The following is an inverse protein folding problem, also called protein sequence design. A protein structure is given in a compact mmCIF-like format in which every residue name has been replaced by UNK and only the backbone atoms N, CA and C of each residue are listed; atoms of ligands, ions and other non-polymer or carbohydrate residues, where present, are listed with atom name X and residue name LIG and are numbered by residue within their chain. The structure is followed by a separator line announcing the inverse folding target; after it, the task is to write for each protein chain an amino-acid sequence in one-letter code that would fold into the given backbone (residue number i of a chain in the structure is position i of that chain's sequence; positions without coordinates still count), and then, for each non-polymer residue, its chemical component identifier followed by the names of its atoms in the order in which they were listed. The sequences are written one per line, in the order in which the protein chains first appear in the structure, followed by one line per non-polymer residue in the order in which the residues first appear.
data_IF_798923970438
#
_entry.id   IF_798923970438
#
_cell.length_a   1.000
_cell.length_b   1.000
_cell.length_c   1.000
_cell.angle_alpha   90.00
_cell.angle_beta   90.00
_cell.angle_gamma   90.00
#
_symmetry.space_group_name_H-M   'P 1'
#
loop_
_entity.id
_entity.type
_entity.pdbx_description
1 polymer ?
#
# COMPACT_ATOMS: atom_id res chain seq x y z
N UNK A 1 -11.98 -18.19 1.01
CA UNK A 1 -12.57 -16.83 1.08
C UNK A 1 -11.86 -15.56 0.60
N UNK A 2 -10.57 -16.21 -0.27
CA UNK A 2 -9.59 -15.09 -0.96
C UNK A 2 -10.37 -14.40 -2.20
N UNK A 3 -11.20 -14.29 -2.68
CA UNK A 3 -12.22 -13.80 -3.48
C UNK A 3 -13.20 -12.36 -2.74
N UNK A 4 -12.07 -11.87 -2.64
CA UNK A 4 -12.88 -10.44 -2.45
C UNK A 4 -12.22 -9.23 -2.93
N UNK A 5 -12.71 -8.09 -3.84
CA UNK A 5 -12.08 -7.15 -4.77
C UNK A 5 -10.81 -6.53 -4.19
N UNK A 6 -11.21 -6.18 -2.30
CA UNK A 6 -10.06 -5.64 -2.02
C UNK A 6 -8.83 -6.37 -1.77
N UNK A 7 -8.88 -8.12 -1.74
CA UNK A 7 -7.39 -8.57 -2.02
C UNK A 7 -7.06 -8.39 -2.71
N UNK A 8 -6.99 -8.03 -3.58
CA UNK A 8 -6.75 -8.12 -5.31
C UNK A 8 -6.02 -6.41 -4.98
N UNK A 9 -6.65 -5.80 -4.71
CA UNK A 9 -6.00 -4.52 -4.49
C UNK A 9 -5.14 -4.34 -3.49
N UNK A 10 -5.38 -4.72 -2.79
CA UNK A 10 -3.78 -4.88 -1.45
C UNK A 10 -2.94 -5.43 -1.91
N UNK A 11 -3.04 -6.38 -3.16
CA UNK A 11 -2.15 -7.08 -3.64
C UNK A 11 -1.16 -6.43 -4.70
N UNK A 12 -2.12 -5.68 -5.42
CA UNK A 12 -1.54 -4.74 -6.37
C UNK A 12 -0.63 -3.36 -5.83
N UNK A 13 -0.95 -2.88 -4.60
CA UNK A 13 -0.53 -2.26 -4.00
C UNK A 13 0.81 -2.51 -3.61
N UNK A 14 0.77 -4.03 -2.81
CA UNK A 14 2.04 -4.88 -2.64
C UNK A 14 2.96 -5.49 -3.93
N UNK A 15 2.96 -5.70 -4.65
CA UNK A 15 3.38 -4.94 -5.96
C UNK A 15 4.11 -4.29 -6.34
N UNK A 16 3.46 -2.59 -6.24
CA UNK A 16 4.15 -1.91 -6.36
C UNK A 16 4.71 -1.70 -5.44
N UNK A 17 5.08 -1.62 -4.47
CA UNK A 17 6.13 -1.74 -3.07
C UNK A 17 7.07 -2.29 -3.34
N UNK A 18 7.03 -3.52 -4.02
CA UNK A 18 7.84 -4.53 -3.96
C UNK A 18 8.81 -3.85 -5.41
N UNK A 19 8.40 -3.33 -6.33
CA UNK A 19 8.95 -2.60 -7.89
C UNK A 19 9.59 -1.72 -6.76
N UNK A 20 9.08 -0.80 -5.92
CA UNK A 20 10.10 0.09 -5.77
C UNK A 20 11.36 -0.41 -5.06
N UNK A 21 10.87 -1.28 -3.60
CA UNK A 21 12.26 -2.09 -2.86
C UNK A 21 12.98 -3.08 -4.20
N UNK A 22 12.68 -3.46 -5.21
CA UNK A 22 13.83 -3.99 -6.18
C UNK A 22 14.26 -2.92 -6.91
N UNK A 23 13.77 -2.08 -7.16
CA UNK A 23 14.64 -0.92 -8.05
C UNK A 23 15.45 0.26 -7.36
N UNK A 24 15.53 -0.25 -6.02
CA UNK A 24 16.20 0.92 -5.21
C UNK A 24 17.40 0.21 -5.05
N UNK A 25 18.51 1.25 -4.78
CA UNK A 25 19.72 0.93 -4.33
C UNK A 25 20.26 1.59 -2.71
N UNK A 26 19.29 1.80 -2.24
CA UNK A 26 19.60 2.04 -1.31
C UNK A 26 18.58 1.01 -0.10
N UNK A 27 19.54 0.06 0.43
CA UNK A 27 18.88 -0.81 1.78
C UNK A 27 18.12 0.45 2.83
N UNK A 28 18.05 1.55 2.90
CA UNK A 28 16.71 1.69 3.77
C UNK A 28 15.61 2.13 3.01
N UNK A 29 15.74 2.87 1.58
CA UNK A 29 14.21 2.66 0.76
C UNK A 29 13.46 1.23 0.51
N UNK A 30 14.45 0.22 0.47
CA UNK A 30 14.38 -1.01 0.01
C UNK A 30 13.77 -1.86 1.45
N UNK A 31 13.96 -1.41 2.67
CA UNK A 31 13.29 -1.54 4.12
C UNK A 31 11.91 -0.96 3.97
N UNK A 32 11.92 -0.18 3.53
CA UNK A 32 10.58 1.09 4.13
C UNK A 32 9.85 0.56 3.16
N UNK A 33 9.73 0.27 1.87
CA UNK A 33 9.16 -0.62 0.84
C UNK A 33 9.14 -1.98 1.01
N UNK A 34 9.82 -2.64 1.74
CA UNK A 34 9.57 -4.06 2.40
C UNK A 34 8.70 -3.89 3.16
N UNK A 35 8.48 -2.77 3.93
CA UNK A 35 7.42 -2.82 5.37
C UNK A 35 6.03 -2.86 4.81
N UNK A 36 6.16 -1.66 3.47
CA UNK A 36 4.91 -1.69 3.17
C UNK A 36 4.10 -2.69 2.11
N UNK A 37 5.09 -3.66 1.69
CA UNK A 37 4.72 -5.08 1.52
C UNK A 37 4.14 -6.07 2.34
N UNK A 38 4.94 -6.15 3.33
CA UNK A 38 4.38 -7.07 4.71
C UNK A 38 3.65 -6.57 5.37
N UNK A 39 2.78 -5.33 5.43
CA UNK A 39 1.66 -4.65 5.86
C UNK A 39 0.61 -4.91 5.04
N UNK A 40 1.00 -4.77 3.76
CA UNK A 40 -0.30 -5.11 2.81
C UNK A 40 -0.79 -6.49 2.87
N UNK A 41 0.24 -7.29 2.53
CA UNK A 41 0.34 -9.14 2.57
C UNK A 41 -0.59 -9.38 4.11
N UNK A 42 0.03 -8.87 5.33
CA UNK A 42 -0.47 -9.20 6.72
C UNK A 42 -1.85 -8.69 6.24
N UNK A 43 -2.36 -7.66 5.99
CA UNK A 43 -3.51 -7.01 6.12
C UNK A 43 -4.42 -8.12 5.23
N UNK A 44 -3.98 -8.98 4.14
CA UNK A 44 -5.30 -9.65 3.34
C UNK A 44 -5.57 -10.19 4.68
N UNK A 45 -4.76 -11.02 5.72
CA UNK A 45 -5.26 -11.89 6.40
C UNK A 45 -6.21 -11.45 7.32
N UNK A 46 -6.00 -10.19 7.70
CA UNK A 46 -7.60 -9.86 8.34
C UNK A 46 -8.96 -9.51 7.97
N UNK A 47 -9.02 -10.37 7.65
CA UNK A 47 -10.51 -10.05 6.36
C UNK A 47 -11.56 -10.06 7.55
N UNK A 48 -11.24 -10.89 8.84
CA UNK A 48 -12.54 -11.08 9.64
C UNK A 48 -12.32 -9.33 10.31
N UNK A 49 -11.57 -8.69 10.59
CA UNK A 49 -11.68 -7.82 11.13
C UNK A 49 -11.81 -6.16 10.50
N UNK A 50 -12.19 -5.30 9.47
CA UNK A 50 -12.47 -4.77 8.64
C UNK A 50 -12.02 -3.12 9.44
N UNK A 51 -12.48 -3.03 10.34
CA UNK A 51 -11.60 -1.81 11.06
C UNK A 51 -10.10 -1.54 11.36
N UNK A 52 -9.79 -3.19 11.19
CA UNK A 52 -8.03 -3.09 11.37
C UNK A 52 -7.78 -3.08 9.86
N UNK A 53 -8.34 -3.79 8.91
CA UNK A 53 -7.81 -3.42 7.76
C UNK A 53 -7.33 -1.59 7.13
N UNK A 54 -8.69 -0.97 7.38
CA UNK A 54 -8.39 0.24 7.42
C UNK A 54 -7.12 0.99 8.26
N UNK A 55 -7.24 0.73 9.41
CA UNK A 55 -6.18 1.04 10.45
C UNK A 55 -4.82 1.06 9.40
N UNK A 56 -4.66 -0.45 9.22
CA UNK A 56 -3.37 -0.75 8.41
C UNK A 56 -2.92 0.32 7.55
N UNK A 57 -4.30 0.08 6.43
CA UNK A 57 -4.13 0.75 4.85
C UNK A 57 -3.92 2.34 5.18
N UNK A 58 -4.36 2.66 6.21
CA UNK A 58 -3.90 4.18 6.44
C UNK A 58 -2.32 4.48 6.84
N UNK A 59 -2.01 3.33 7.64
CA UNK A 59 -0.16 3.26 8.24
C UNK A 59 0.58 3.37 6.46
N UNK A 60 0.11 2.10 5.62
CA UNK A 60 0.69 2.40 4.37
C UNK A 60 0.36 3.48 3.55
N UNK A 61 -0.28 3.93 3.69
CA UNK A 61 -0.83 5.58 2.80
C UNK A 61 0.37 6.39 3.45
N UNK A 62 0.30 6.39 4.51
CA UNK A 62 1.93 6.96 5.15
C UNK A 62 3.00 6.79 5.01
N UNK A 63 3.24 5.62 4.81
CA UNK A 63 4.59 4.76 4.28
C UNK A 63 4.74 5.23 2.51
N UNK A 64 3.68 5.13 2.08
CA UNK A 64 4.12 5.64 0.57
C UNK A 64 3.99 6.61 0.15
N UNK A 65 3.62 7.61 0.99
CA UNK A 65 3.80 9.52 0.75
C UNK A 65 5.25 9.41 1.44
N UNK A 66 6.18 8.88 2.77
CA UNK A 66 7.65 8.95 3.36
C UNK A 66 8.08 8.25 2.28
N UNK A 67 8.08 7.40 1.01
CA UNK A 67 8.81 6.71 0.24
C UNK A 67 9.09 7.68 -0.87
N UNK A 68 7.73 8.29 -1.50
CA UNK A 68 7.59 9.13 -2.57
C UNK A 68 8.26 10.60 -2.49
N UNK A 69 8.15 11.40 -0.92
CA UNK A 69 9.12 11.97 -0.98
C UNK A 69 10.66 11.85 -1.06
N UNK A 70 11.00 10.93 -0.38
CA UNK A 70 12.09 10.32 -0.65
C UNK A 70 12.64 10.18 -2.15
N UNK A 71 12.38 9.15 -2.90
CA UNK A 71 12.79 9.03 -4.33
C UNK A 71 12.37 10.80 -5.07
N UNK A 72 11.58 11.80 -4.94
CA UNK A 72 11.76 12.75 -5.30
C UNK A 72 12.79 13.62 -4.97
N UNK A 73 13.37 13.65 -3.92
CA UNK A 73 14.62 14.23 -3.22
C UNK A 73 15.55 13.73 -3.68
N UNK A 74 15.96 12.78 -3.84
CA UNK A 74 17.19 11.68 -3.87
C UNK A 74 16.91 11.89 -5.63
N UNK A 75 15.82 11.99 -6.98
CA UNK A 75 15.87 12.20 -8.42
C UNK A 75 16.47 13.59 -8.31
N UNK A 76 15.98 14.39 -7.98
CA UNK A 76 16.43 15.94 -7.80
C UNK A 76 17.44 15.79 -7.78
N UNK A 77 18.55 15.68 -7.49
CA UNK A 77 20.24 15.64 -7.11
C UNK A 77 20.45 16.53 -6.04
N UNK A 78 19.77 16.44 -5.06
CA UNK A 78 19.91 17.60 -3.58
C UNK A 78 20.73 16.56 -2.82
N UNK A 79 20.80 15.70 -2.45
CA UNK A 79 22.09 15.13 -1.83
C UNK A 79 22.76 14.36 -2.17
N UNK A 80 24.24 14.86 -2.61
CA UNK A 80 25.81 14.25 -2.72
C UNK A 80 25.33 12.92 -2.38
N UNK A 81 25.62 11.82 -3.03
CA UNK A 81 25.41 10.45 -3.44
C UNK A 81 24.13 9.63 -2.79
N UNK A 82 22.98 10.76 -3.48
CA UNK A 82 22.25 9.82 -3.57
C UNK A 82 21.75 8.97 -4.82
N UNK A 83 21.58 7.39 -4.67
CA UNK A 83 21.30 7.24 -6.23
C UNK A 83 19.92 7.22 -6.81
N UNK A 84 19.84 7.91 -8.07
CA UNK A 84 19.11 8.44 -8.63
C UNK A 84 18.02 6.76 -9.58
N UNK A 85 16.92 6.98 -8.98
CA UNK A 85 15.87 6.07 -9.52
C UNK A 85 15.38 6.59 -10.76
N UNK A 86 16.29 5.65 -12.20
CA UNK A 86 16.13 5.94 -13.30
C UNK A 86 14.64 5.19 -13.80
N UNK A 87 13.59 6.18 -14.12
CA UNK A 87 12.37 5.56 -14.75
C UNK A 87 10.89 5.98 -14.23
N UNK A 88 10.17 6.22 -15.11
CA UNK A 88 8.64 6.82 -14.60
C UNK A 88 8.10 5.59 -13.70
N UNK A 89 8.24 4.76 -14.23
CA UNK A 89 6.99 3.77 -13.41
C UNK A 89 7.53 3.20 -11.28
N UNK A 90 9.10 2.99 -11.33
CA UNK A 90 9.77 3.08 -10.35
C UNK A 90 9.40 4.34 -9.02
N UNK A 91 9.45 5.71 -10.05
CA UNK A 91 8.90 6.87 -9.20
C UNK A 91 7.78 6.89 -8.86
N UNK A 92 6.90 6.80 -9.98
CA UNK A 92 5.49 6.36 -9.47
C UNK A 92 5.08 5.65 -8.67
N UNK A 93 5.52 4.36 -8.44
CA UNK A 93 4.76 3.05 -7.56
C UNK A 93 4.37 3.55 -6.57
N UNK A 94 4.75 4.29 -5.52
CA UNK A 94 4.54 4.52 -4.33
C UNK A 94 3.15 5.16 -4.58
N UNK A 95 3.13 6.35 -5.00
CA UNK A 95 1.60 6.48 -5.69
C UNK A 95 0.53 5.84 -6.10
N UNK A 96 0.51 4.20 -6.68
CA UNK A 96 0.07 3.64 -7.38
C UNK A 96 -0.35 2.81 -6.71
N UNK A 97 0.82 2.51 -5.62
CA UNK A 97 0.19 1.85 -4.42
C UNK A 97 -0.89 2.44 -3.37
N UNK A 98 -0.45 4.38 -2.97
CA UNK A 98 -1.62 4.96 -2.87
C UNK A 98 -3.01 4.26 -3.58
N UNK A 99 -3.61 4.47 -4.59
CA UNK A 99 -4.44 4.29 -5.27
C UNK A 99 -4.98 3.09 -4.67
N UNK A 100 -3.89 2.17 -5.29
CA UNK A 100 -4.63 0.79 -5.17
C UNK A 100 -5.41 0.42 -3.63
N UNK A 101 -4.13 0.97 -2.64
CA UNK A 101 -4.58 1.18 -1.34
C UNK A 101 -6.00 1.70 -1.16
N UNK A 102 -6.74 2.49 -1.50
CA UNK A 102 -7.63 3.79 -1.70
C UNK A 102 -8.92 2.84 -2.09
N UNK A 103 -8.93 1.69 -3.50
CA UNK A 103 -9.32 1.35 -4.01
C UNK A 103 -9.90 -0.12 -2.80
N UNK A 104 -8.88 -0.33 -2.19
CA UNK A 104 -8.76 -1.84 -1.18
C UNK A 104 -9.94 -1.07 0.24
N UNK A 105 -9.66 0.15 0.59
CA UNK A 105 -10.48 0.91 1.35
C UNK A 105 -11.76 0.76 0.50
N UNK A 106 -12.22 1.49 -0.46
CA UNK A 106 -13.85 1.18 -0.77
C UNK A 106 -14.08 0.47 -0.89
N UNK A 107 -13.60 -0.93 -1.15
CA UNK A 107 -14.35 -2.46 -1.07
C UNK A 107 -14.40 -2.67 0.46
N UNK A 108 -13.39 -2.17 1.21
CA UNK A 108 -13.85 -3.25 2.75
C UNK A 108 -14.81 -1.79 3.33
N UNK A 109 -14.76 -1.24 2.87
CA UNK A 109 -16.14 -0.51 3.35
C UNK A 109 -17.24 -0.69 3.14
N UNK A 110 -17.52 -0.95 1.73
CA UNK A 110 -18.68 -1.80 1.07
C UNK A 110 -19.19 -2.85 1.71
N UNK A 111 -17.75 -3.41 2.24
CA UNK A 111 -18.20 -4.79 2.74
C UNK A 111 -18.94 -5.11 4.14
N UNK A 112 -18.16 -3.95 5.09
CA UNK A 112 -18.59 -4.04 6.13
C UNK A 112 -20.53 -3.43 6.31
N UNK A 113 -20.70 -2.09 5.39
CA UNK A 113 -21.80 -1.70 5.08
C UNK A 113 -22.92 -2.93 5.05
N UNK A 114 -22.15 -4.22 3.96
CA UNK A 114 -23.30 -5.39 4.03
C UNK A 114 -23.32 -6.65 4.60
N UNK A 115 -22.08 -6.74 5.93
CA UNK A 115 -22.50 -7.02 6.94
C UNK A 115 -23.62 -6.38 8.49
N UNK A 116 -23.53 -4.90 8.10
CA UNK A 116 -24.18 -4.29 9.05
C UNK A 116 -25.49 -4.53 8.89
N UNK A 117 -25.73 -3.97 7.52
CA UNK A 117 -27.12 -4.59 6.53
C UNK A 117 -27.29 -5.69 6.91
N UNK A 118 -27.23 -6.97 6.89
CA UNK A 118 -27.50 -7.87 7.32
C UNK A 118 -27.85 -8.30 9.10
N UNK A 119 -26.83 -7.29 9.59
CA UNK A 119 -27.39 -7.58 11.33
C UNK A 119 -28.82 -6.69 11.81
N UNK A 120 -28.93 -6.07 10.49
CA UNK A 120 -30.10 -5.20 11.34
C UNK A 120 -31.46 -5.84 11.10
N UNK A 121 -31.25 -6.74 9.92
CA UNK A 121 -32.49 -7.66 9.49
C UNK A 121 -32.65 -8.56 10.52
N UNK A 122 -31.66 -9.00 11.05
CA UNK A 122 -31.70 -10.37 12.12
C UNK A 122 -32.45 -9.83 13.46
N UNK A 123 -32.81 -8.44 13.32
CA UNK A 123 -33.35 -7.85 14.96
C UNK A 123 -34.57 -7.82 14.44
#
# INVERSE_FOLDING_TARGET
MWQRIQTLYMALGAVMFFFVGYNNLSNAQSLLAGLGVALLLANITYYKHRKRQFMVNRVVVIVAFVLEAWLIYGSMGLVEGATTVSGFLPLAAPLLAVIFTAMANRAIQADEKKVQSADRFRK
#
